data_IF_863918611927
#
_entry.id   IF_863918611927
#
_cell.length_a   1.000
_cell.length_b   1.000
_cell.length_c   1.000
_cell.angle_alpha   90.00
_cell.angle_beta   90.00
_cell.angle_gamma   90.00
#
_symmetry.space_group_name_H-M   'P 1'
#
loop_
_entity.id
_entity.type
_entity.pdbx_description
1 polymer ?
#
# COMPACT_ATOMS: atom_id res chain seq x y z
N UNK A 1 -27.75 2.86 -44.47
CA UNK A 1 -26.78 1.66 -44.68
C UNK A 1 -25.18 2.35 -44.78
N UNK A 2 -24.54 3.18 -44.94
CA UNK A 2 -23.48 3.31 -44.90
C UNK A 2 -22.68 3.78 -42.99
N UNK A 3 -24.07 4.38 -42.62
CA UNK A 3 -23.32 4.67 -41.11
C UNK A 3 -23.42 3.41 -40.34
N UNK A 4 -24.43 2.27 -40.42
CA UNK A 4 -24.21 0.88 -40.05
C UNK A 4 -22.89 0.08 -40.31
N UNK A 5 -22.76 0.19 -41.66
CA UNK A 5 -21.71 -0.76 -42.24
C UNK A 5 -20.64 0.07 -41.60
N UNK A 6 -19.91 1.57 -41.30
CA UNK A 6 -19.22 2.25 -40.38
C UNK A 6 -19.15 1.69 -39.05
N UNK A 7 -20.31 1.16 -38.43
CA UNK A 7 -20.41 1.03 -36.81
C UNK A 7 -19.96 -0.51 -37.18
N UNK A 8 -20.13 -1.24 -37.90
CA UNK A 8 -19.65 -2.55 -38.23
C UNK A 8 -18.14 -2.56 -38.18
N UNK A 9 -17.77 -1.81 -39.00
CA UNK A 9 -16.09 -1.70 -39.32
C UNK A 9 -15.48 -1.27 -37.89
N UNK A 10 -16.05 -0.28 -36.77
CA UNK A 10 -15.84 0.09 -35.63
C UNK A 10 -15.91 -1.09 -34.80
N UNK A 11 -16.55 -1.77 -35.24
CA UNK A 11 -16.63 -3.32 -34.13
C UNK A 11 -15.01 -4.06 -34.48
N UNK A 12 -14.79 -3.85 -35.92
CA UNK A 12 -13.38 -5.03 -36.37
C UNK A 12 -13.86 -5.56 -37.22
N UNK A 13 -14.97 -5.83 -37.93
CA UNK A 13 -15.74 -6.24 -39.51
C UNK A 13 -15.32 -5.81 -40.36
N UNK A 14 -14.53 -5.79 -41.33
CA UNK A 14 -13.68 -5.23 -42.24
C UNK A 14 -13.70 -5.85 -43.33
N UNK A 15 -14.72 -5.56 -44.25
CA UNK A 15 -15.48 -6.73 -45.58
C UNK A 15 -14.54 -6.05 -46.94
N UNK A 16 -13.25 -6.30 -46.68
CA UNK A 16 -12.75 -5.35 -47.46
C UNK A 16 -12.46 -5.70 -49.10
N UNK A 17 -12.69 -6.87 -49.35
CA UNK A 17 -13.07 -8.24 -50.46
C UNK A 17 -14.75 -7.24 -51.30
N UNK A 18 -15.83 -7.16 -50.41
CA UNK A 18 -16.76 -7.12 -50.89
C UNK A 18 -16.95 -5.65 -51.41
N UNK A 19 -16.77 -4.80 -50.48
CA UNK A 19 -17.01 -2.80 -50.39
C UNK A 19 -15.78 -2.66 -51.11
N UNK A 20 -14.35 -2.83 -51.26
CA UNK A 20 -13.80 -1.89 -51.74
C UNK A 20 -12.93 -2.52 -52.90
N UNK A 21 -12.75 -3.82 -52.88
CA UNK A 21 -12.30 -4.78 -54.28
C UNK A 21 -13.11 -4.43 -55.67
N UNK A 22 -14.02 -4.38 -55.46
CA UNK A 22 -15.22 -4.10 -56.68
C UNK A 22 -15.59 -2.83 -56.83
N UNK A 23 -15.23 -2.24 -56.25
CA UNK A 23 -15.18 -0.28 -56.50
C UNK A 23 -13.90 0.13 -57.21
N UNK A 24 -13.31 -0.70 -56.71
CA UNK A 24 -11.80 -0.29 -57.11
C UNK A 24 -11.78 -0.33 -58.60
N UNK A 25 -12.63 -1.39 -59.25
CA UNK A 25 -12.12 -1.69 -60.58
C UNK A 25 -13.01 -0.41 -61.44
N UNK A 26 -13.24 0.00 -60.90
CA UNK A 26 -14.19 1.35 -61.66
C UNK A 26 -13.84 3.27 -61.27
N UNK A 27 -12.72 3.21 -60.14
CA UNK A 27 -12.75 4.47 -60.28
C UNK A 27 -11.35 5.22 -60.42
N UNK A 28 -11.02 6.34 -60.09
CA UNK A 28 -10.27 6.75 -60.75
C UNK A 28 -8.82 7.19 -59.27
N UNK A 29 -9.69 7.25 -58.38
CA UNK A 29 -9.30 7.62 -57.32
C UNK A 29 -8.58 6.69 -56.23
N UNK A 30 -8.12 5.69 -56.55
CA UNK A 30 -7.43 4.60 -55.86
C UNK A 30 -6.40 4.33 -54.69
N UNK A 31 -5.38 5.09 -54.73
CA UNK A 31 -4.77 5.43 -54.30
C UNK A 31 -4.98 6.17 -52.62
N UNK A 32 -5.82 7.16 -53.32
CA UNK A 32 -6.29 8.09 -51.70
C UNK A 32 -7.57 7.26 -50.82
N UNK A 33 -8.07 6.69 -51.65
CA UNK A 33 -9.01 5.86 -50.84
C UNK A 33 -8.66 4.90 -50.24
N UNK A 34 -7.45 4.57 -50.60
CA UNK A 34 -6.60 3.09 -49.76
C UNK A 34 -5.56 3.75 -49.00
N UNK A 35 -5.32 4.78 -48.37
CA UNK A 35 -4.81 5.47 -47.92
C UNK A 35 -5.73 6.02 -46.86
N UNK A 36 -6.70 6.13 -47.06
CA UNK A 36 -7.80 6.84 -45.95
C UNK A 36 -8.36 5.72 -45.70
N UNK A 37 -8.80 4.67 -46.52
CA UNK A 37 -9.11 3.44 -45.46
C UNK A 37 -7.62 2.80 -44.69
N UNK A 38 -6.71 2.64 -44.87
CA UNK A 38 -5.68 2.17 -44.28
C UNK A 38 -5.53 3.15 -42.65
N UNK A 39 -5.64 4.66 -42.56
CA UNK A 39 -5.43 5.58 -41.70
C UNK A 39 -6.77 5.14 -41.10
N UNK A 40 -8.11 4.96 -41.21
CA UNK A 40 -9.21 4.34 -40.75
C UNK A 40 -9.39 3.11 -40.19
N UNK A 41 -8.56 2.49 -40.51
CA UNK A 41 -8.62 0.85 -39.66
C UNK A 41 -7.51 0.84 -38.79
N UNK A 42 -6.49 1.95 -38.82
CA UNK A 42 -5.48 2.10 -37.80
C UNK A 42 -6.74 3.03 -36.22
N UNK A 43 -7.33 4.17 -37.07
CA UNK A 43 -7.59 4.44 -35.64
C UNK A 43 -8.85 4.21 -35.26
N UNK A 44 -9.67 3.75 -35.71
CA UNK A 44 -11.40 3.46 -35.30
C UNK A 44 -11.35 1.65 -34.83
N UNK A 45 -10.30 0.55 -34.97
CA UNK A 45 -11.19 -0.28 -34.53
C UNK A 45 -9.61 -0.34 -33.54
N UNK A 46 -8.31 -0.07 -34.21
CA UNK A 46 -7.28 -0.34 -33.19
C UNK A 46 -7.16 0.92 -31.88
N UNK A 47 -6.97 1.56 -32.60
CA UNK A 47 -6.85 2.54 -31.37
C UNK A 47 -8.25 3.17 -29.99
N UNK A 48 -9.24 3.64 -31.15
CA UNK A 48 -10.09 3.72 -30.18
C UNK A 48 -10.98 2.45 -29.37
N UNK A 49 -10.73 1.04 -29.84
CA UNK A 49 -10.94 0.42 -29.07
C UNK A 49 -9.97 -0.18 -27.82
N UNK A 50 -8.97 -0.18 -28.12
CA UNK A 50 -7.47 0.28 -27.04
C UNK A 50 -7.98 1.11 -25.89
N UNK A 51 -8.24 2.51 -26.48
CA UNK A 51 -8.96 3.71 -25.58
C UNK A 51 -10.04 3.51 -24.90
N UNK A 52 -11.02 3.06 -25.63
CA UNK A 52 -12.25 2.31 -24.69
C UNK A 52 -11.89 1.61 -23.81
N UNK A 53 -11.31 0.16 -23.81
CA UNK A 53 -10.88 -1.05 -23.04
C UNK A 53 -10.19 -0.23 -22.01
N UNK A 54 -9.11 0.81 -22.44
CA UNK A 54 -8.39 1.26 -21.19
C UNK A 54 -8.60 2.12 -19.88
N UNK A 55 -9.83 2.90 -20.78
CA UNK A 55 -10.73 3.49 -19.98
C UNK A 55 -11.69 2.97 -18.75
N UNK A 56 -12.43 1.70 -19.55
CA UNK A 56 -13.50 1.29 -18.68
C UNK A 56 -11.98 0.17 -18.11
N UNK A 57 -10.92 -0.41 -18.06
CA UNK A 57 -11.03 -1.35 -16.67
C UNK A 57 -10.16 -0.11 -15.61
N UNK A 58 -9.47 1.19 -16.19
CA UNK A 58 -9.30 2.25 -15.44
C UNK A 58 -10.69 2.35 -14.32
N UNK A 59 -11.42 2.90 -14.62
CA UNK A 59 -12.76 2.43 -13.98
C UNK A 59 -12.63 1.68 -13.35
N UNK A 60 -12.78 0.03 -13.89
CA UNK A 60 -13.09 -0.85 -12.94
C UNK A 60 -12.13 -1.46 -11.67
N UNK A 61 -10.82 -1.21 -12.04
CA UNK A 61 -9.68 -1.17 -11.00
C UNK A 61 -10.04 -0.13 -9.88
N UNK A 62 -10.69 1.05 -9.62
CA UNK A 62 -10.89 1.52 -9.13
C UNK A 62 -12.46 1.41 -8.21
N UNK A 63 -13.36 0.57 -9.03
CA UNK A 63 -14.17 -0.22 -8.51
C UNK A 63 -13.97 -0.99 -7.78
N UNK A 64 -13.12 -1.56 -8.19
CA UNK A 64 -12.95 -3.11 -7.29
C UNK A 64 -11.98 -3.21 -6.17
N UNK A 65 -11.20 -2.01 -6.23
CA UNK A 65 -10.38 -1.53 -4.84
C UNK A 65 -11.22 -1.59 -3.75
N UNK A 66 -12.61 -0.71 -4.33
CA UNK A 66 -13.78 -0.16 -2.95
C UNK A 66 -14.27 -0.88 -3.11
N UNK A 67 -15.00 -2.40 -3.78
CA UNK A 67 -16.13 -2.92 -3.58
C UNK A 67 -15.95 -3.88 -2.23
N UNK A 68 -15.06 -4.31 -1.96
CA UNK A 68 -15.04 -4.71 -0.23
C UNK A 68 -15.96 -3.64 0.61
N UNK A 69 -14.98 -2.58 1.04
CA UNK A 69 -15.71 -1.68 2.01
C UNK A 69 -17.42 -0.65 1.54
N UNK A 70 -17.37 -0.52 0.11
CA UNK A 70 -18.75 -0.61 -0.42
C UNK A 70 -20.01 -1.30 0.08
N UNK A 71 -19.48 -2.80 -0.07
CA UNK A 71 -20.89 -3.83 0.09
C UNK A 71 -20.72 -4.05 1.21
N UNK A 72 -19.87 -3.92 2.29
CA UNK A 72 -20.24 -3.87 3.90
C UNK A 72 -21.25 -2.82 4.17
N UNK A 73 -20.37 -1.23 3.39
CA UNK A 73 -21.48 -0.08 3.94
C UNK A 73 -22.63 -0.18 3.46
N UNK A 74 -22.83 -0.71 2.26
CA UNK A 74 -24.23 -0.96 1.68
C UNK A 74 -25.08 -2.18 2.51
N UNK A 75 -24.25 -3.03 3.17
CA UNK A 75 -25.50 -4.05 3.98
C UNK A 75 -25.46 -2.79 5.55
N UNK A 76 -24.84 -2.56 5.91
CA UNK A 76 -24.88 -1.33 7.43
C UNK A 76 -25.85 -0.28 7.28
N UNK A 77 -25.85 0.03 5.58
CA UNK A 77 -26.91 0.65 5.28
C UNK A 77 -28.28 0.19 5.12
N UNK A 78 -27.86 -0.44 4.34
CA UNK A 78 -29.95 -1.08 5.03
C UNK A 78 -30.06 -1.53 5.78
N UNK A 79 -29.41 -2.49 6.73
CA UNK A 79 -29.67 -2.65 8.32
C UNK A 79 -30.43 -1.55 9.16
N UNK A 80 -29.45 -0.59 8.42
CA UNK A 80 -29.71 0.88 9.73
C UNK A 80 -30.99 1.31 9.46
N UNK A 81 -31.29 1.71 7.53
CA UNK A 81 -32.51 1.86 6.70
C UNK A 81 -33.66 0.79 7.86
N UNK A 82 -33.82 -0.44 7.80
CA UNK A 82 -34.54 -1.27 7.86
C UNK A 82 -34.96 -1.02 9.80
N UNK A 83 -34.29 -0.82 10.82
CA UNK A 83 -34.12 -0.58 11.65
C UNK A 83 -34.33 0.76 12.30
N UNK A 84 -34.71 1.77 11.00
CA UNK A 84 -35.42 3.33 11.67
C UNK A 84 -37.06 2.78 11.12
N UNK A 85 -37.13 2.14 9.88
CA UNK A 85 -38.38 1.49 9.54
C UNK A 85 -38.81 0.57 10.59
N UNK A 86 -38.63 0.11 11.30
CA UNK A 86 -39.31 -0.84 12.34
C UNK A 86 -39.68 -0.58 13.62
N UNK A 87 -40.95 -0.75 14.18
CA UNK A 87 -41.82 -0.37 15.36
C UNK A 87 -40.83 -0.97 16.80
N UNK A 88 -39.94 -0.38 17.52
CA UNK A 88 -39.49 -0.30 18.56
C UNK A 88 -39.55 -2.26 19.32
N UNK A 89 -40.93 -2.37 19.48
CA UNK A 89 -41.41 -4.02 20.00
C UNK A 89 -40.81 -5.01 19.28
N UNK A 90 -40.45 -4.68 17.80
CA UNK A 90 -39.84 -5.61 17.11
C UNK A 90 -38.66 -5.31 17.48
N UNK A 91 -37.92 -4.88 17.24
CA UNK A 91 -36.27 -4.62 17.67
C UNK A 91 -35.91 -5.47 18.84
N UNK A 92 -36.88 -4.91 19.95
CA UNK A 92 -36.29 -5.30 21.04
C UNK A 92 -36.78 -6.97 21.50
N UNK A 93 -37.62 -7.29 20.93
CA UNK A 93 -37.99 -8.85 20.91
C UNK A 93 -36.89 -9.43 20.22
N UNK A 94 -36.06 -8.76 18.96
CA UNK A 94 -35.63 -10.20 17.95
C UNK A 94 -34.01 -9.63 18.37
N UNK A 95 -33.70 -8.66 18.88
CA UNK A 95 -32.21 -8.24 19.46
C UNK A 95 -31.74 -9.67 20.58
N UNK A 96 -30.98 -10.02 19.97
CA UNK A 96 -30.17 -11.02 20.91
C UNK A 96 -28.81 -10.82 20.71
N UNK A 97 -28.14 -10.46 22.30
CA UNK A 97 -26.67 -9.74 22.35
C UNK A 97 -25.75 -10.98 22.35
N UNK A 98 -25.76 -12.15 22.45
CA UNK A 98 -25.15 -13.11 22.15
C UNK A 98 -25.32 -14.17 21.16
N UNK A 99 -24.54 -15.04 20.54
CA UNK A 99 -24.50 -15.59 19.36
C UNK A 99 -23.49 -16.56 19.61
N UNK A 100 -23.87 -18.14 20.21
CA UNK A 100 -23.19 -19.34 20.22
C UNK A 100 -22.60 -19.75 19.08
N UNK A 101 -21.32 -19.85 18.04
CA UNK A 101 -21.31 -20.63 16.79
C UNK A 101 -20.71 -22.00 17.40
N UNK A 102 -21.73 -23.08 16.74
CA UNK A 102 -20.85 -24.52 17.02
C UNK A 102 -20.45 -25.19 15.79
N UNK A 103 -19.01 -25.33 15.33
CA UNK A 103 -18.26 -25.60 14.57
C UNK A 103 -18.67 -26.91 14.37
N UNK A 104 -19.56 -28.02 14.71
CA UNK A 104 -19.48 -28.99 14.35
C UNK A 104 -20.93 -29.66 14.59
N UNK A 105 -21.79 -28.98 13.83
CA UNK A 105 -23.43 -29.92 13.65
C UNK A 105 -23.57 -30.99 12.30
N UNK A 106 -23.54 -31.69 12.29
CA UNK A 106 -24.64 -32.88 11.50
C UNK A 106 -25.21 -32.31 10.24
N UNK A 107 -24.11 -33.07 9.17
CA UNK A 107 -24.79 -32.78 7.60
C UNK A 107 -26.04 -34.37 7.82
N UNK A 108 -27.06 -33.25 7.64
CA UNK A 108 -28.35 -33.86 7.12
C UNK A 108 -29.48 -32.80 6.57
N UNK A 109 -29.33 -31.65 6.15
CA UNK A 109 -29.93 -31.02 5.44
C UNK A 109 -29.63 -30.41 3.86
N UNK A 110 -28.03 -31.42 3.65
CA UNK A 110 -27.23 -30.36 2.37
C UNK A 110 -28.70 -30.53 1.23
N UNK A 111 -29.15 -30.96 0.43
CA UNK A 111 -29.57 -30.32 -0.58
C UNK A 111 -30.52 -28.80 -0.87
N UNK A 112 -31.74 -28.95 0.23
CA UNK A 112 -32.23 -27.61 0.21
C UNK A 112 -31.43 -26.63 1.00
N UNK A 113 -30.97 -26.77 1.77
CA UNK A 113 -29.74 -25.78 2.05
C UNK A 113 -28.65 -25.33 1.56
N UNK A 114 -28.27 -26.20 0.50
CA UNK A 114 -26.82 -26.51 -0.63
C UNK A 114 -27.58 -24.83 -1.79
N UNK A 115 -28.73 -25.22 -2.06
CA UNK A 115 -29.48 -24.45 -3.20
C UNK A 115 -29.84 -22.91 -2.75
N UNK A 116 -30.18 -22.87 -1.44
CA UNK A 116 -30.60 -21.41 -0.71
C UNK A 116 -29.33 -21.16 -0.36
N UNK A 117 -28.07 -21.50 -0.28
CA UNK A 117 -27.35 -21.31 0.61
C UNK A 117 -26.75 -20.46 -0.69
N UNK A 118 -26.57 -21.29 -2.00
CA UNK A 118 -25.83 -21.09 -3.69
C UNK A 118 -26.86 -19.47 -4.12
N UNK A 119 -27.96 -19.52 -4.17
CA UNK A 119 -28.51 -18.54 -4.55
C UNK A 119 -28.62 -17.39 -3.45
N UNK A 120 -28.79 -17.26 -1.96
CA UNK A 120 -28.86 -16.05 -1.11
C UNK A 120 -27.51 -15.93 -0.41
N UNK A 121 -26.51 -16.27 -0.70
CA UNK A 121 -25.17 -16.05 -0.25
C UNK A 121 -24.52 -15.93 -1.81
N UNK A 122 -24.54 -13.72 -1.64
CA UNK A 122 -24.11 -13.15 -2.66
C UNK A 122 -22.80 -13.80 -2.81
N UNK A 123 -22.12 -14.74 -4.03
CA UNK A 123 -21.21 -15.40 -4.38
C UNK A 123 -19.65 -14.54 -3.57
N UNK A 124 -19.43 -15.87 -2.71
CA UNK A 124 -18.12 -15.30 -1.80
C UNK A 124 -17.06 -14.90 -2.21
N UNK A 125 -17.09 -14.37 -3.00
CA UNK A 125 -16.14 -13.74 -4.42
C UNK A 125 -15.09 -13.07 -2.98
N UNK A 126 -15.10 -13.11 -1.91
CA UNK A 126 -14.30 -12.64 -1.10
C UNK A 126 -12.89 -13.24 -1.00
N UNK A 127 -12.69 -14.36 -0.90
CA UNK A 127 -12.09 -15.65 -0.95
C UNK A 127 -11.08 -15.30 -2.36
N UNK A 128 -11.93 -14.82 -3.14
CA UNK A 128 -11.12 -14.75 -4.78
C UNK A 128 -10.87 -13.44 -5.05
N UNK A 129 -11.20 -12.35 -3.91
CA UNK A 129 -11.05 -10.91 -4.43
C UNK A 129 -9.71 -11.05 -2.98
N UNK A 130 -9.83 -11.73 -2.02
CA UNK A 130 -8.36 -11.46 -1.26
C UNK A 130 -7.43 -11.78 -1.93
N UNK A 131 -7.24 -12.71 -3.11
CA UNK A 131 -6.08 -13.04 -3.68
C UNK A 131 -5.14 -11.92 -4.90
N UNK A 132 -6.17 -10.56 -5.12
CA UNK A 132 -5.85 -9.53 -5.85
C UNK A 132 -5.34 -7.99 -5.11
N UNK A 133 -5.32 -8.31 -3.66
CA UNK A 133 -5.25 -7.27 -2.81
C UNK A 133 -3.70 -6.85 -2.73
N UNK A 134 -3.27 -5.98 -4.32
CA UNK A 134 -1.90 -5.66 -4.20
C UNK A 134 -1.82 -4.28 -3.13
N UNK A 135 -2.82 -3.64 -3.24
CA UNK A 135 -3.16 -2.63 -1.78
C UNK A 135 -3.01 -2.80 -0.56
N UNK A 136 -3.11 -4.39 0.09
CA UNK A 136 -2.86 -4.59 1.26
C UNK A 136 -1.45 -4.44 1.64
N UNK A 137 -0.37 -5.01 0.53
CA UNK A 137 0.84 -4.54 1.12
C UNK A 137 1.51 -2.90 0.73
N UNK A 138 0.86 -2.11 0.26
CA UNK A 138 0.69 -0.75 0.09
C UNK A 138 0.20 -0.03 1.72
N UNK A 139 -0.75 -0.81 1.92
CA UNK A 139 -1.46 -0.03 3.13
C UNK A 139 -0.61 -0.31 4.41
N UNK A 140 0.31 -2.02 4.81
CA UNK A 140 1.02 -1.91 5.46
C UNK A 140 2.23 -1.57 5.83
N UNK A 141 2.82 -0.93 4.24
CA UNK A 141 4.10 -0.44 4.04
C UNK A 141 3.75 1.30 4.96
N UNK A 142 2.86 1.74 4.42
CA UNK A 142 2.34 3.14 4.65
C UNK A 142 2.13 3.32 6.40
N UNK A 143 1.54 2.09 7.05
CA UNK A 143 1.43 1.78 8.65
C UNK A 143 2.95 1.58 9.14
N UNK A 144 4.24 0.70 8.46
CA UNK A 144 5.29 1.06 8.81
C UNK A 144 5.80 2.40 8.87
N UNK A 145 6.03 2.99 7.35
CA UNK A 145 6.31 4.01 7.21
C UNK A 145 5.64 5.47 8.59
N UNK A 146 5.03 5.22 8.50
CA UNK A 146 4.27 6.27 9.34
C UNK A 146 4.62 6.76 10.73
N UNK A 147 4.81 4.69 11.48
CA UNK A 147 5.45 4.66 12.43
C UNK A 147 6.95 5.07 12.42
N UNK A 148 7.57 4.93 11.34
CA UNK A 148 9.28 5.11 10.85
C UNK A 148 9.61 6.65 11.46
N UNK A 149 8.70 7.66 10.40
CA UNK A 149 8.65 9.01 10.92
C UNK A 149 8.26 9.49 11.55
N UNK A 150 7.04 8.72 12.62
CA UNK A 150 7.11 9.14 14.10
C UNK A 150 8.56 8.97 14.95
N UNK A 151 8.91 7.66 14.90
CA UNK A 151 9.95 7.16 15.53
C UNK A 151 11.35 8.41 15.14
N UNK A 152 11.70 8.63 13.56
CA UNK A 152 12.14 10.23 13.38
C UNK A 152 11.96 11.10 13.49
N UNK A 153 10.92 11.62 14.12
CA UNK A 153 10.61 12.65 14.91
C UNK A 153 11.00 12.72 16.37
N UNK A 154 11.06 12.12 16.86
CA UNK A 154 11.27 12.01 18.25
C UNK A 154 12.62 11.81 18.66
N UNK A 155 13.35 10.77 17.49
CA UNK A 155 14.70 11.26 17.52
C UNK A 155 15.46 13.04 17.33
N UNK A 156 14.79 13.02 16.21
CA UNK A 156 15.42 14.95 15.60
C UNK A 156 14.64 15.88 17.17
N UNK A 157 14.08 15.72 17.89
CA UNK A 157 13.63 16.00 19.19
C UNK A 157 14.89 15.62 20.41
N UNK A 158 15.38 14.26 19.91
CA UNK A 158 15.94 13.88 21.64
C UNK A 158 17.45 14.76 20.92
N UNK A 159 18.08 14.96 19.69
CA UNK A 159 19.12 15.36 19.31
C UNK A 159 19.45 17.22 19.30
N UNK A 160 17.99 17.55 18.80
CA UNK A 160 17.74 19.18 19.56
C UNK A 160 18.17 19.61 20.75
N UNK A 161 17.78 18.74 21.78
CA UNK A 161 18.14 18.76 23.17
C UNK A 161 19.10 18.34 23.52
N UNK A 162 19.81 17.28 22.56
CA UNK A 162 21.41 17.05 22.93
C UNK A 162 22.10 17.73 22.63
N UNK A 163 22.09 18.86 21.48
CA UNK A 163 22.55 20.25 20.97
C UNK A 163 22.26 21.14 21.85
N UNK A 164 21.43 21.64 22.23
CA UNK A 164 21.34 22.58 23.57
C UNK A 164 21.73 22.80 25.18
N UNK A 165 22.13 20.98 25.37
CA UNK A 165 22.94 20.61 26.42
C UNK A 165 23.96 21.14 25.98
N UNK A 166 24.75 20.50 25.02
CA UNK A 166 25.88 20.43 24.48
C UNK A 166 26.71 22.06 24.51
N UNK A 167 25.64 23.08 23.69
CA UNK A 167 25.58 24.45 24.20
C UNK A 167 26.02 24.70 25.49
N UNK A 168 25.18 24.52 26.09
CA UNK A 168 24.64 24.77 27.34
C UNK A 168 26.41 24.59 28.48
N UNK A 169 26.67 23.34 27.79
CA UNK A 169 28.52 22.81 28.50
C UNK A 169 29.27 23.51 27.71
N UNK A 170 29.18 23.77 26.93
CA UNK A 170 30.73 24.62 26.05
C UNK A 170 30.46 25.90 26.64
N UNK A 171 29.00 26.68 26.90
CA UNK A 171 29.23 28.30 27.63
C UNK A 171 29.87 27.51 28.92
N UNK A 172 29.60 26.84 29.59
CA UNK A 172 29.88 26.64 31.13
C UNK A 172 31.52 26.28 31.00
N UNK A 173 31.88 25.75 29.87
CA UNK A 173 33.11 25.36 30.29
C UNK A 173 33.84 26.58 29.79
N UNK A 174 33.77 27.48 28.78
CA UNK A 174 34.43 29.01 28.45
C UNK A 174 34.42 29.85 29.79
N UNK A 175 33.05 29.94 30.53
CA UNK A 175 32.79 30.63 31.49
C UNK A 175 33.54 30.36 32.95
N UNK A 176 34.04 28.89 33.19
CA UNK A 176 35.18 28.11 33.84
C UNK A 176 36.73 28.59 33.66
N UNK A 177 36.71 28.73 31.93
CA UNK A 177 38.56 29.20 31.98
C UNK A 177 38.72 30.53 31.76
N UNK A 178 37.46 31.24 32.20
CA UNK A 178 37.75 32.60 32.14
C UNK A 178 37.64 33.24 33.61
N UNK A 179 36.98 32.64 34.41
CA UNK A 179 37.23 33.05 35.95
C UNK A 179 38.12 32.55 36.45
N UNK A 180 39.14 31.61 35.74
CA UNK A 180 40.38 31.04 36.09
C UNK A 180 41.54 31.88 35.57
N UNK A 181 41.09 32.74 34.68
CA UNK A 181 42.61 33.10 34.55
C UNK A 181 42.81 34.40 35.21
N UNK A 182 42.01 35.00 36.21
CA UNK A 182 42.23 35.54 37.00
C UNK A 182 43.34 35.81 38.50
N UNK A 183 43.14 34.39 38.88
CA UNK A 183 43.69 34.23 39.59
C UNK A 183 44.02 32.79 39.61
N UNK A 184 45.60 32.16 40.00
CA UNK A 184 45.35 30.66 40.74
C UNK A 184 47.09 30.23 40.07
N UNK A 185 47.60 30.07 40.77
CA UNK A 185 49.13 29.24 40.71
C UNK A 185 49.47 28.66 40.39
N UNK A 186 50.58 28.19 39.63
CA UNK A 186 51.62 26.65 39.19
C UNK A 186 50.67 25.82 39.41
N UNK A 187 50.19 25.20 40.55
CA UNK A 187 50.14 24.21 41.19
C UNK A 187 48.57 23.32 40.28
N UNK A 188 47.42 24.28 39.61
CA UNK A 188 46.39 23.44 38.87
C UNK A 188 46.45 23.25 37.55
N UNK A 189 47.18 23.63 36.72
CA UNK A 189 47.84 23.30 35.88
C UNK A 189 47.86 21.87 35.47
N UNK A 190 49.06 21.51 36.33
CA UNK A 190 49.17 19.86 36.19
C UNK A 190 48.28 19.44 36.41
N UNK A 191 46.98 19.37 37.47
CA UNK A 191 45.38 18.91 37.82
C UNK A 191 44.98 19.07 36.48
N UNK A 192 44.55 20.00 35.59
CA UNK A 192 43.57 20.16 34.99
C UNK A 192 44.27 19.06 33.85
N UNK A 193 45.59 19.08 33.64
CA UNK A 193 46.23 18.53 32.87
C UNK A 193 45.98 16.58 32.59
N UNK A 194 45.87 16.48 34.13
CA UNK A 194 46.08 15.02 34.32
C UNK A 194 44.26 14.55 34.27
N UNK A 195 43.67 15.58 34.47
CA UNK A 195 42.27 15.53 34.36
C UNK A 195 41.72 15.31 32.92
N UNK A 196 42.46 16.17 32.07
CA UNK A 196 41.91 16.33 30.59
C UNK A 196 42.92 14.83 29.83
N UNK A 197 44.39 14.16 30.44
CA UNK A 197 44.57 13.11 30.14
C UNK A 197 43.28 12.10 30.35
N UNK A 198 43.23 12.31 31.45
CA UNK A 198 41.67 10.59 32.17
C UNK A 198 40.38 11.02 31.12
N UNK A 199 40.26 11.95 30.53
CA UNK A 199 39.11 12.10 29.57
C UNK A 199 38.86 12.05 28.29
N UNK A 200 40.54 12.15 27.98
CA UNK A 200 40.93 12.08 26.64
C UNK A 200 40.90 10.22 26.59
N UNK A 201 41.40 9.62 27.85
CA UNK A 201 41.26 8.13 27.69
C UNK A 201 40.35 7.74 27.96
N UNK A 202 39.22 7.71 28.65
CA UNK A 202 38.10 7.69 28.26
C UNK A 202 37.36 7.65 26.94
N UNK A 203 37.23 8.88 26.47
CA UNK A 203 36.65 8.70 24.95
C UNK A 203 37.41 8.22 24.05
N UNK A 204 38.50 7.57 23.80
CA UNK A 204 39.37 6.59 22.94
C UNK A 204 39.42 4.83 23.42
N UNK A 205 38.75 4.87 24.77
CA UNK A 205 38.02 3.44 24.80
C UNK A 205 36.49 3.41 24.47
N UNK A 206 35.55 4.28 24.69
CA UNK A 206 34.19 3.99 24.49
C UNK A 206 34.56 4.02 22.30
N UNK A 207 35.35 4.91 22.06
CA UNK A 207 35.56 5.34 20.59
C UNK A 207 35.38 3.44 20.23
N UNK A 208 36.55 2.96 20.86
CA UNK A 208 36.84 1.33 20.22
C UNK A 208 35.93 0.40 20.76
N UNK A 209 34.95 0.41 21.84
CA UNK A 209 33.79 -0.32 21.98
C UNK A 209 32.43 -0.04 20.53
N UNK A 210 32.65 1.13 20.72
CA UNK A 210 32.06 1.17 19.23
C UNK A 210 32.22 0.52 18.00
N UNK A 211 33.23 0.59 17.68
CA UNK A 211 33.97 -0.46 16.66
C UNK A 211 33.70 -1.36 16.68
N UNK A 212 34.24 -1.98 17.45
CA UNK A 212 34.17 -3.22 18.21
C UNK A 212 31.97 -3.63 17.85
N UNK A 213 31.62 -3.22 17.74
CA UNK A 213 29.72 -3.69 17.76
C UNK A 213 29.29 -3.66 16.62
N UNK A 214 29.87 -3.01 15.48
CA UNK A 214 29.42 -3.02 13.74
C UNK A 214 30.27 -4.40 13.37
N UNK A 215 30.70 -4.93 13.50
CA UNK A 215 31.74 -6.23 13.02
C UNK A 215 30.87 -7.56 13.46
N UNK A 216 30.17 -7.74 14.25
CA UNK A 216 29.90 -9.51 15.18
C UNK A 216 27.83 -9.50 14.65
N UNK A 217 27.72 -8.53 13.91
CA UNK A 217 26.53 -8.56 13.10
C UNK A 217 25.94 -9.57 11.63
N UNK A 218 27.21 -10.21 11.20
CA UNK A 218 26.96 -10.73 9.58
C UNK A 218 27.34 -12.41 9.80
N UNK A 219 26.82 -13.46 10.24
CA UNK A 219 26.63 -14.51 9.47
C UNK A 219 25.42 -15.37 9.94
N UNK A 220 24.68 -15.82 9.33
CA UNK A 220 23.42 -16.94 9.76
C UNK A 220 24.56 -18.30 9.43
N UNK A 221 24.38 -19.06 10.14
CA UNK A 221 24.20 -20.71 10.55
C UNK A 221 23.23 -21.35 10.72
N UNK A 222 22.48 -22.25 9.94
CA UNK A 222 23.02 -23.62 9.23
C UNK A 222 22.64 -24.62 10.60
N UNK A 223 21.58 -24.67 10.58
CA UNK A 223 21.32 -26.13 11.23
C UNK A 223 21.05 -27.18 10.57
N UNK A 224 22.16 -28.52 10.91
CA UNK A 224 21.63 -29.63 10.63
C UNK A 224 22.19 -30.27 11.88
N UNK A 225 21.04 -30.91 12.49
CA UNK A 225 21.57 -32.07 13.46
C UNK A 225 20.40 -33.51 13.34
N UNK A 226 21.35 -34.75 12.63
CA UNK A 226 21.08 -35.91 12.69
C UNK A 226 20.58 -36.10 14.48
N UNK A 227 19.78 -37.04 14.88
CA UNK A 227 20.01 -37.64 15.93
C UNK A 227 19.31 -38.92 16.04
N UNK A 228 20.19 -39.90 15.88
CA UNK A 228 19.60 -41.17 15.98
C UNK A 228 19.34 -41.69 17.70
N UNK A 229 17.91 -42.48 17.35
CA UNK A 229 17.55 -43.19 18.43
C UNK A 229 16.15 -43.61 17.82
#
# INVERSE_FOLDING_TARGET
>A
MIVLKTIAMMLGELDYERSYLENIKGQHFNTTNLIILLIFAIIMPILLMNLLVGLAIGDLMQIQQNARLKRLATQVQLHTNLEKKLPSKLIQRWTKNEYVVYLNKGICKRFSTVFKEWIAKPLDVNNVLDSYDENCTERVLFVELYKQKRRQKDMQRQLEKMTDLVRLVLQKMEIQTETESDDITSNDKNENFLKMQKFRHVFNVTRRFSHARSTNGNNPHLFTHSEEA
#
